data_IF_654073719872
#
_entry.id   IF_654073719872
#
_cell.length_a   1.000
_cell.length_b   1.000
_cell.length_c   1.000
_cell.angle_alpha   90.00
_cell.angle_beta   90.00
_cell.angle_gamma   90.00
#
_symmetry.space_group_name_H-M   'P 1'
#
loop_
_entity.id
_entity.type
_entity.pdbx_description
1 polymer ?
#
# COMPACT_ATOMS: atom_id res chain seq x y z
N UNK A 1 -25.30 3.15 3.96
CA UNK A 1 -24.29 2.69 3.12
C UNK A 1 -23.73 3.92 1.99
N UNK A 2 -24.47 3.92 1.29
CA UNK A 2 -23.90 4.99 0.01
C UNK A 2 -24.83 6.18 0.38
N UNK A 3 -24.11 7.43 -0.15
CA UNK A 3 -24.16 8.56 -0.41
C UNK A 3 -25.07 8.86 -1.77
N UNK A 4 -26.29 8.99 -1.54
CA UNK A 4 -27.37 9.75 -3.46
C UNK A 4 -27.53 8.30 -4.13
N UNK A 5 -27.04 7.01 -3.19
CA UNK A 5 -27.47 5.54 -4.37
C UNK A 5 -26.43 5.33 -5.07
N UNK A 6 -24.82 6.49 -4.90
CA UNK A 6 -24.19 6.52 -6.21
C UNK A 6 -22.84 6.25 -5.35
N UNK A 7 -22.88 5.62 -4.52
CA UNK A 7 -21.23 5.60 -3.95
C UNK A 7 -20.79 4.91 -2.23
N UNK A 8 -19.55 4.79 -2.07
CA UNK A 8 -19.31 4.04 -0.74
C UNK A 8 -19.01 4.91 0.26
N UNK A 9 -19.08 5.71 1.08
CA UNK A 9 -19.07 6.76 2.50
C UNK A 9 -17.72 5.21 3.27
N UNK A 10 -16.98 4.33 3.09
CA UNK A 10 -16.12 4.09 3.79
C UNK A 10 -14.50 4.62 4.01
N UNK A 11 -13.86 4.17 4.36
CA UNK A 11 -12.32 4.42 3.94
C UNK A 11 -12.01 2.68 4.07
N UNK A 12 -10.26 3.46 3.70
CA UNK A 12 -9.86 1.98 2.72
C UNK A 12 -9.39 0.46 3.47
N UNK A 13 -9.14 1.25 5.12
CA UNK A 13 -8.82 0.14 5.88
C UNK A 13 -10.60 -0.69 6.23
N UNK A 14 -11.24 -0.13 6.80
CA UNK A 14 -12.43 -0.80 6.59
C UNK A 14 -12.97 -0.99 5.30
N UNK A 15 -12.83 -0.64 4.06
CA UNK A 15 -12.94 -1.61 3.06
C UNK A 15 -12.22 -2.90 2.64
N UNK A 16 -11.42 -2.64 3.27
CA UNK A 16 -10.55 -4.08 3.34
C UNK A 16 -10.10 -5.10 4.26
N UNK A 17 -11.06 -4.34 5.10
CA UNK A 17 -11.71 -5.12 6.52
C UNK A 17 -10.79 -5.34 7.63
N UNK A 18 -9.80 -4.89 7.34
CA UNK A 18 -8.48 -4.20 8.50
C UNK A 18 -7.98 -5.21 8.05
N UNK A 19 -7.43 -6.09 7.13
CA UNK A 19 -6.52 -6.57 6.84
C UNK A 19 -5.08 -5.65 6.23
N UNK A 20 -4.05 -5.48 7.07
CA UNK A 20 -2.84 -4.76 7.05
C UNK A 20 -2.28 -5.25 5.50
N UNK A 21 -2.39 -6.49 5.03
CA UNK A 21 -1.68 -7.08 3.86
C UNK A 21 -2.57 -6.21 2.86
N UNK A 22 -4.21 -6.52 2.67
CA UNK A 22 -4.26 -6.16 1.48
C UNK A 22 -4.40 -4.52 1.55
N UNK A 23 -4.26 -3.38 2.43
CA UNK A 23 -4.40 -2.61 2.08
C UNK A 23 -2.72 -2.00 2.03
N UNK A 24 -1.37 -2.54 2.65
CA UNK A 24 -0.17 -2.31 1.77
C UNK A 24 -0.36 -3.06 0.59
N UNK A 25 -0.90 -3.91 -0.10
CA UNK A 25 -1.39 -4.43 -1.43
C UNK A 25 -1.82 -3.34 -2.14
N UNK A 26 -2.90 -2.34 -1.81
CA UNK A 26 -3.05 -1.44 -2.52
C UNK A 26 -1.99 -0.32 -2.54
N UNK A 27 -1.87 0.36 -1.55
CA UNK A 27 -0.69 1.22 -1.77
C UNK A 27 0.47 0.44 -2.68
N UNK A 28 0.91 -0.58 -2.94
CA UNK A 28 2.03 -1.09 -3.80
C UNK A 28 1.42 -1.41 -4.80
N UNK A 29 0.10 -1.18 -5.39
CA UNK A 29 -0.57 -0.79 -6.57
C UNK A 29 -0.55 0.34 -6.70
N UNK A 30 -0.88 1.34 -5.81
CA UNK A 30 -0.78 2.63 -6.46
C UNK A 30 0.50 3.51 -6.49
N UNK A 31 1.45 2.96 -5.96
CA UNK A 31 2.76 3.27 -5.86
C UNK A 31 3.43 3.06 -7.28
N UNK A 32 3.01 1.50 -7.68
CA UNK A 32 3.55 1.07 -9.25
C UNK A 32 3.15 1.49 -10.53
N UNK A 33 1.66 2.17 -10.28
CA UNK A 33 1.00 2.04 -11.17
C UNK A 33 1.74 3.89 -11.64
N UNK A 34 1.70 3.88 -13.19
CA UNK A 34 1.71 4.87 -14.23
C UNK A 34 1.31 6.43 -13.57
N UNK A 35 2.02 7.52 -12.95
CA UNK A 35 1.13 8.82 -13.01
C UNK A 35 1.65 9.23 -11.23
N UNK A 36 1.30 9.95 -10.62
CA UNK A 36 1.14 11.11 -9.67
C UNK A 36 0.12 10.54 -8.53
N UNK A 37 0.76 9.60 -7.10
CA UNK A 37 -0.13 8.79 -6.56
C UNK A 37 -0.50 10.26 -5.54
N UNK A 38 -1.81 9.57 -5.33
CA UNK A 38 -2.65 10.68 -4.29
C UNK A 38 -3.25 10.11 -3.24
N UNK A 39 -2.55 9.88 -1.63
CA UNK A 39 -2.61 9.28 -0.28
C UNK A 39 -3.53 10.21 0.24
N UNK A 40 -4.87 9.42 0.95
CA UNK A 40 -5.61 10.07 2.04
C UNK A 40 -5.01 10.05 2.88
N UNK A 41 -4.75 10.72 3.83
CA UNK A 41 -4.58 11.62 5.20
C UNK A 41 -5.39 9.84 5.98
N UNK A 42 -4.34 9.47 6.96
CA UNK A 42 -4.92 8.20 7.86
C UNK A 42 -4.72 6.98 7.42
N UNK A 43 -4.83 6.88 6.13
CA UNK A 43 -4.86 5.59 5.20
C UNK A 43 -3.13 4.78 5.60
N UNK A 44 -2.19 5.75 5.66
CA UNK A 44 -1.29 5.24 5.93
C UNK A 44 -0.89 4.52 7.33
N UNK A 45 -1.77 4.87 8.57
CA UNK A 45 -2.08 4.34 9.73
C UNK A 45 -3.20 3.12 9.39
N UNK A 46 -4.05 2.92 8.56
CA UNK A 46 -5.30 2.26 8.46
C UNK A 46 -6.65 3.13 9.45
N UNK A 47 -6.82 3.87 9.41
CA UNK A 47 -7.73 4.27 9.76
C UNK A 47 -8.90 4.62 9.38
N UNK A 48 -10.12 4.35 10.72
CA UNK A 48 -11.48 3.94 10.16
C UNK A 48 -12.46 5.12 9.91
N UNK A 49 -13.48 4.27 9.62
CA UNK A 49 -14.42 5.40 9.47
C UNK A 49 -15.57 5.75 10.62
N UNK A 50 -16.04 6.61 10.43
CA UNK A 50 -17.28 6.94 11.90
C UNK A 50 -18.57 6.76 10.47
N UNK A 51 -19.41 5.38 11.15
CA UNK A 51 -20.64 6.28 9.68
C UNK A 51 -22.00 6.42 10.40
N UNK A 52 -22.16 6.84 11.56
CA UNK A 52 -22.98 7.65 12.33
C UNK A 52 -22.78 9.00 11.97
N UNK A 53 -21.67 9.56 11.61
CA UNK A 53 -22.01 10.82 11.09
C UNK A 53 -22.23 11.37 9.43
N UNK A 54 -23.13 12.70 9.38
CA UNK A 54 -23.40 12.40 8.45
C UNK A 54 -22.41 12.70 6.56
N UNK A 55 -23.35 12.36 5.57
CA UNK A 55 -22.82 12.14 4.37
C UNK A 55 -21.27 11.58 4.48
N UNK A 56 -20.26 12.35 4.13
CA UNK A 56 -18.53 12.61 3.81
C UNK A 56 -18.28 12.92 5.37
N UNK A 57 -18.48 13.47 6.35
CA UNK A 57 -17.54 13.22 7.42
C UNK A 57 -17.30 12.47 8.17
N UNK A 58 -17.96 11.12 7.64
CA UNK A 58 -17.80 9.45 8.20
C UNK A 58 -15.95 9.35 7.70
N UNK A 59 -15.36 9.73 6.92
CA UNK A 59 -14.40 9.51 6.53
C UNK A 59 -13.38 10.74 7.06
N UNK A 60 -13.95 11.81 7.37
CA UNK A 60 -13.46 13.13 7.80
C UNK A 60 -12.97 13.26 8.91
N UNK A 61 -12.83 12.49 9.47
CA UNK A 61 -12.08 12.36 11.10
C UNK A 61 -11.49 12.33 11.41
N UNK A 62 -10.68 13.79 12.42
CA UNK A 62 -9.41 14.24 12.92
C UNK A 62 -8.37 12.31 13.09
N UNK A 63 -7.22 13.32 12.60
CA UNK A 63 -6.07 12.68 12.52
C UNK A 63 -5.71 11.87 13.39
N UNK A 64 -5.69 10.44 13.77
CA UNK A 64 -5.46 10.12 14.99
C UNK A 64 -3.58 9.53 15.50
N UNK A 65 -3.21 10.70 16.02
CA UNK A 65 -1.73 10.76 16.40
C UNK A 65 -1.43 10.22 17.52
N UNK A 66 -1.65 9.96 18.65
CA UNK A 66 -1.82 9.29 19.73
C UNK A 66 -2.96 8.27 20.86
N UNK A 67 -2.63 7.64 21.39
CA UNK A 67 -3.45 7.33 22.69
C UNK A 67 -4.18 8.12 23.23
N UNK A 68 -3.31 9.87 23.49
CA UNK A 68 -4.47 10.86 24.46
C UNK A 68 -5.84 11.57 24.28
N UNK A 69 -6.34 12.30 24.90
CA UNK A 69 -7.31 12.58 24.69
C UNK A 69 -7.62 13.53 23.11
N UNK A 70 -8.71 13.41 22.84
CA UNK A 70 -8.90 13.86 21.29
C UNK A 70 -7.72 12.91 20.36
N UNK A 71 -7.16 11.29 20.77
CA UNK A 71 -5.89 11.46 19.62
C UNK A 71 -5.30 12.05 19.41
N UNK A 72 -4.72 12.44 20.49
CA UNK A 72 -3.50 13.82 20.10
C UNK A 72 -3.58 14.86 19.22
N UNK A 73 -4.72 14.65 18.59
CA UNK A 73 -5.15 16.05 16.98
C UNK A 73 -5.19 17.62 18.32
N UNK A 74 -6.28 17.61 19.21
CA UNK A 74 -6.81 19.02 19.93
C UNK A 74 -6.19 18.85 21.71
N UNK A 75 -6.09 19.79 22.07
CA UNK A 75 -6.36 19.99 23.30
C UNK A 75 -7.94 20.62 24.12
N UNK A 76 -8.46 20.50 22.75
CA UNK A 76 -9.88 21.27 23.61
C UNK A 76 -11.11 20.45 24.30
N UNK A 77 -11.45 20.93 24.66
CA UNK A 77 -12.78 19.97 25.67
C UNK A 77 -13.17 19.40 24.01
N UNK A 78 -13.51 18.06 24.30
CA UNK A 78 -14.27 17.21 23.01
C UNK A 78 -15.40 17.46 22.71
N UNK A 79 -16.45 18.17 23.24
CA UNK A 79 -17.57 18.40 22.91
C UNK A 79 -17.47 19.94 21.95
N UNK A 80 -16.37 20.37 22.06
CA UNK A 80 -16.01 21.75 21.50
C UNK A 80 -15.69 21.09 19.60
N UNK A 81 -15.11 20.38 19.63
CA UNK A 81 -14.72 19.24 18.57
C UNK A 81 -15.74 19.09 17.55
N UNK A 82 -15.56 19.80 16.41
CA UNK A 82 -16.55 20.05 14.98
C UNK A 82 -16.97 18.42 14.82
N UNK A 83 -15.71 17.60 14.71
CA UNK A 83 -15.87 16.54 14.47
C UNK A 83 -14.98 15.41 15.84
N UNK A 84 -15.58 14.47 16.01
CA UNK A 84 -14.82 13.78 17.06
C UNK A 84 -14.21 12.56 16.35
N UNK A 85 -12.96 12.09 16.74
CA UNK A 85 -12.04 11.23 16.33
C UNK A 85 -12.85 9.52 16.57
N UNK A 86 -12.25 8.73 15.33
CA UNK A 86 -12.97 7.49 16.05
C UNK A 86 -12.58 6.51 17.28
N UNK A 87 -13.06 6.59 18.14
CA UNK A 87 -13.66 6.21 19.39
C UNK A 87 -13.80 5.00 19.90
N UNK A 88 -14.19 4.12 19.24
CA UNK A 88 -14.70 2.95 19.19
C UNK A 88 -14.55 2.25 18.04
N UNK A 89 -15.27 0.97 18.39
CA UNK A 89 -15.00 -0.21 17.61
C UNK A 89 -12.94 -0.73 17.61
N UNK A 90 -12.29 -1.53 16.00
CA UNK A 90 -11.68 -1.91 15.98
C UNK A 90 -10.63 -1.23 15.63
N UNK A 91 -11.02 0.32 14.89
CA UNK A 91 -9.88 1.74 14.35
C UNK A 91 -10.38 2.31 15.37
N UNK A 92 -10.77 2.26 16.81
CA UNK A 92 -10.43 3.31 17.69
C UNK A 92 -8.78 3.96 17.86
N UNK A 93 -8.58 5.40 18.05
CA UNK A 93 -7.34 5.65 18.12
C UNK A 93 -6.62 5.33 18.75
N UNK A 94 -7.15 5.25 20.03
CA UNK A 94 -6.41 4.12 21.19
C UNK A 94 -5.96 2.51 20.44
N UNK A 95 -6.07 1.78 19.65
CA UNK A 95 -5.04 0.99 18.83
C UNK A 95 -4.71 1.81 17.74
N UNK A 96 -4.96 2.84 16.92
CA UNK A 96 -4.80 3.00 15.34
C UNK A 96 -4.31 4.25 15.99
N UNK A 97 -2.65 4.74 16.12
CA UNK A 97 -2.30 5.78 16.28
C UNK A 97 -0.41 5.94 15.31
N UNK A 98 -0.84 7.00 15.19
CA UNK A 98 1.33 7.50 14.53
C UNK A 98 2.27 7.00 15.49
N UNK A 99 1.63 7.24 16.71
CA UNK A 99 2.91 7.00 18.19
C UNK A 99 2.85 5.69 18.20
N UNK A 100 2.08 4.63 18.10
CA UNK A 100 1.90 3.38 17.99
C UNK A 100 2.10 2.88 16.57
N UNK A 101 2.04 3.27 16.04
CA UNK A 101 2.68 2.90 14.54
C UNK A 101 4.24 3.12 14.34
N UNK A 102 4.96 3.99 14.93
CA UNK A 102 6.17 4.28 14.84
C UNK A 102 7.27 3.43 15.68
N UNK A 103 6.17 3.03 16.88
CA UNK A 103 7.16 1.88 17.83
C UNK A 103 7.04 0.77 17.40
N UNK A 104 6.40 0.34 15.88
CA UNK A 104 6.52 -1.02 15.45
C UNK A 104 7.09 -1.09 14.20
N UNK A 105 8.11 -1.71 13.63
CA UNK A 105 8.77 -1.26 12.49
C UNK A 105 8.03 -2.24 11.07
N UNK A 106 7.56 -3.03 11.63
CA UNK A 106 6.50 -3.71 10.86
C UNK A 106 5.35 -3.29 10.43
N UNK A 107 4.81 -2.03 10.99
CA UNK A 107 3.50 -1.35 11.03
C UNK A 107 3.25 -0.89 9.53
N UNK A 108 1.85 -0.65 9.20
CA UNK A 108 1.28 0.25 7.94
C UNK A 108 1.76 0.64 7.77
N UNK A 109 2.41 2.00 8.59
CA UNK A 109 3.09 3.10 8.52
C UNK A 109 4.55 3.19 7.72
N UNK A 110 5.55 2.14 9.01
CA UNK A 110 6.78 1.94 7.78
C UNK A 110 6.92 1.45 6.71
N UNK A 111 5.44 0.15 6.54
CA UNK A 111 5.69 -0.71 5.11
C UNK A 111 4.99 0.57 3.73
N UNK A 112 3.87 1.60 3.94
CA UNK A 112 3.71 3.10 3.42
C UNK A 112 5.17 3.30 3.48
N UNK A 113 5.54 4.23 4.03
CA UNK A 113 6.84 5.09 3.83
C UNK A 113 7.81 3.97 3.38
N UNK A 114 8.36 2.86 3.39
CA UNK A 114 8.94 2.29 2.69
C UNK A 114 8.53 2.41 1.11
N UNK A 115 7.72 1.90 1.05
CA UNK A 115 7.19 1.92 -0.75
C UNK A 115 7.36 3.46 -0.91
N UNK A 116 7.06 4.87 -0.10
CA UNK A 116 7.22 6.31 -0.45
C UNK A 116 8.58 6.54 -0.55
N UNK A 117 9.67 5.80 0.53
CA UNK A 117 11.20 5.60 -0.47
C UNK A 117 11.15 4.96 -1.45
N UNK A 118 10.61 3.98 -2.22
CA UNK A 118 11.39 3.33 -2.92
C UNK A 118 10.70 3.99 -4.26
N UNK A 119 9.74 4.28 -3.90
CA UNK A 119 9.10 5.49 -5.53
C UNK A 119 9.50 6.80 -5.77
N UNK A 120 10.69 7.44 -4.63
CA UNK A 120 11.30 8.37 -5.03
C UNK A 120 12.58 8.21 -5.30
N UNK A 121 12.95 7.08 -5.34
CA UNK A 121 14.54 6.35 -6.33
C UNK A 121 14.26 5.59 -7.46
N UNK A 122 13.21 5.14 -7.59
CA UNK A 122 12.79 4.75 -8.38
C UNK A 122 11.68 5.16 -9.13
N UNK A 123 11.84 6.30 -9.83
CA UNK A 123 10.69 7.63 -10.79
C UNK A 123 9.80 7.00 -11.71
N UNK A 124 10.93 5.52 -12.10
CA UNK A 124 10.29 5.30 -13.64
C UNK A 124 8.94 5.23 -14.18
N UNK A 125 7.55 4.89 -13.18
CA UNK A 125 6.44 5.01 -12.66
C UNK A 125 5.97 6.42 -13.30
N UNK A 126 6.37 7.18 -12.57
CA UNK A 126 5.95 8.51 -13.22
C UNK A 126 6.76 9.04 -14.39
N UNK A 127 7.47 8.75 -14.90
CA UNK A 127 7.85 9.40 -16.21
C UNK A 127 8.24 8.39 -17.54
N UNK A 128 7.83 7.07 -17.42
CA UNK A 128 7.98 6.26 -18.21
C UNK A 128 6.52 5.61 -19.04
N UNK A 129 6.68 5.59 -20.24
CA UNK A 129 5.51 3.91 -20.43
C UNK A 129 5.72 3.04 -20.01
N UNK A 130 4.89 2.05 -19.78
CA UNK A 130 5.15 0.43 -18.65
C UNK A 130 4.12 -0.69 -20.01
N UNK A 131 5.17 -1.32 -19.71
CA UNK A 131 4.39 -3.00 -20.35
C UNK A 131 3.52 -3.25 -19.14
N UNK A 132 2.41 -4.09 -19.10
CA UNK A 132 1.55 -5.18 -18.45
C UNK A 132 1.90 -6.78 -18.75
N UNK A 133 2.55 -7.27 -18.28
CA UNK A 133 3.19 -8.44 -17.88
C UNK A 133 1.95 -9.46 -17.96
N UNK A 134 1.59 -9.83 -18.90
CA UNK A 134 0.79 -11.52 -19.17
C UNK A 134 1.20 -12.54 -18.29
N UNK A 135 0.91 -12.75 -16.79
CA UNK A 135 1.58 -13.79 -15.94
C UNK A 135 0.80 -14.70 -15.26
N UNK A 136 0.68 -15.46 -15.35
CA UNK A 136 0.11 -16.76 -14.32
C UNK A 136 0.97 -17.45 -13.24
N UNK A 137 -0.31 -17.10 -12.17
CA UNK A 137 -1.59 -16.75 -12.41
C UNK A 137 -2.15 -15.10 -13.02
N UNK A 138 -3.66 -15.57 -12.95
CA UNK A 138 -4.03 -14.05 -13.60
C UNK A 138 -4.14 -13.17 -12.43
N UNK A 139 -4.37 -13.78 -11.27
CA UNK A 139 -4.25 -12.70 -9.85
C UNK A 139 -2.95 -11.92 -10.09
N UNK A 140 -1.66 -12.18 -10.71
CA UNK A 140 -0.76 -11.77 -10.46
C UNK A 140 -0.81 -10.58 -11.02
N UNK A 141 -0.34 -9.01 -10.39
CA UNK A 141 -0.32 -8.02 -11.87
C UNK A 141 1.33 -7.71 -11.89
N UNK A 142 1.58 -7.79 -12.94
CA UNK A 142 3.31 -7.31 -12.98
C UNK A 142 3.44 -6.19 -14.24
N UNK A 143 4.20 -5.21 -13.80
CA UNK A 143 4.29 -4.23 -14.19
C UNK A 143 5.90 -4.06 -14.94
N UNK A 144 6.17 -3.62 -16.00
CA UNK A 144 7.79 -3.48 -16.25
C UNK A 144 7.76 -1.71 -16.69
N UNK A 145 8.86 -1.07 -16.07
CA UNK A 145 9.57 -0.07 -16.52
C UNK A 145 10.57 -0.15 -17.38
N UNK A 146 11.30 0.42 -18.46
CA UNK A 146 12.54 0.06 -18.94
C UNK A 146 12.59 1.83 -18.83
N UNK A 147 14.19 2.09 -18.86
CA UNK A 147 14.54 3.24 -19.59
C UNK A 147 15.61 2.74 -19.92
N UNK A 148 16.93 3.44 -20.52
CA UNK A 148 18.08 3.45 -21.49
C UNK A 148 19.33 2.63 -20.35
N UNK A 149 18.71 3.10 -19.15
CA UNK A 149 19.81 2.76 -17.98
C UNK A 149 19.55 1.83 -16.88
N UNK A 150 17.89 1.59 -17.03
CA UNK A 150 17.45 0.80 -15.78
C UNK A 150 15.89 0.59 -16.22
N UNK A 151 16.14 -1.20 -15.93
CA UNK A 151 14.69 -1.68 -15.42
C UNK A 151 14.28 -2.04 -14.35
N UNK A 152 12.69 -1.49 -14.40
CA UNK A 152 11.92 -2.01 -12.73
C UNK A 152 10.78 -2.69 -12.97
N UNK A 153 10.87 -3.71 -12.37
CA UNK A 153 9.42 -4.50 -12.43
C UNK A 153 8.91 -4.79 -10.98
N UNK A 154 7.75 -4.74 -11.35
CA UNK A 154 7.03 -4.38 -10.25
C UNK A 154 6.02 -5.31 -9.92
N UNK A 155 5.26 -6.63 -8.75
CA UNK A 155 4.64 -7.70 -9.05
C UNK A 155 3.61 -7.47 -8.03
N UNK A 156 2.68 -7.44 -8.02
CA UNK A 156 1.69 -7.57 -7.08
C UNK A 156 0.80 -8.66 -7.11
N UNK A 157 0.26 -9.75 -5.70
CA UNK A 157 -0.59 -10.92 -5.42
C UNK A 157 -1.89 -10.25 -5.54
N UNK A 158 -2.93 -10.11 -6.19
CA UNK A 158 -4.11 -9.76 -6.11
C UNK A 158 -4.61 -11.34 -5.53
N UNK A 159 -4.28 -12.21 -4.98
CA UNK A 159 -5.04 -13.57 -4.19
C UNK A 159 -4.70 -13.69 -3.17
N UNK A 160 -5.53 -14.12 -2.22
CA UNK A 160 -5.12 -14.73 -1.00
C UNK A 160 -4.00 -15.61 -0.60
N UNK A 161 -4.13 -16.24 -1.84
CA UNK A 161 -3.13 -17.36 -1.63
C UNK A 161 -1.69 -16.98 -2.16
N UNK A 162 -0.41 -17.84 -1.15
CA UNK A 162 0.78 -17.64 -2.11
C UNK A 162 0.77 -18.58 -3.57
N UNK A 163 1.42 -17.57 -4.19
CA UNK A 163 1.76 -17.88 -6.02
C UNK A 163 2.79 -18.08 -6.08
N UNK A 164 3.56 -19.08 -6.95
CA UNK A 164 4.52 -19.30 -8.02
C UNK A 164 4.26 -18.76 -9.25
N UNK A 165 4.96 -17.28 -9.38
CA UNK A 165 4.86 -16.78 -11.23
C UNK A 165 6.05 -16.88 -11.75
N UNK A 166 5.49 -17.76 -13.01
CA UNK A 166 6.46 -17.77 -14.28
C UNK A 166 6.58 -16.10 -14.62
N UNK A 167 7.45 -15.87 -15.15
CA UNK A 167 7.89 -14.39 -15.74
C UNK A 167 8.24 -14.81 -17.08
N UNK A 168 7.45 -13.66 -17.83
CA UNK A 168 7.93 -13.48 -19.44
C UNK A 168 9.57 -13.31 -19.50
N UNK A 169 10.14 -14.01 -20.81
CA UNK A 169 11.77 -13.79 -20.71
C UNK A 169 11.99 -12.41 -20.24
N UNK A 170 12.88 -12.49 -19.79
CA UNK A 170 13.44 -11.04 -18.59
C UNK A 170 14.68 -10.88 -18.96
N UNK A 171 15.59 -9.75 -19.52
CA UNK A 171 16.73 -9.62 -19.36
C UNK A 171 17.77 -10.45 -18.69
N UNK A 172 19.06 -11.38 -19.36
CA UNK A 172 19.62 -11.95 -18.33
C UNK A 172 20.35 -11.41 -17.37
N UNK A 173 20.56 -11.65 -16.16
CA UNK A 173 21.10 -11.65 -14.90
C UNK A 173 20.81 -11.41 -13.42
N UNK A 174 21.15 -10.89 -12.63
CA UNK A 174 20.42 -10.46 -11.45
C UNK A 174 20.06 -9.49 -11.66
N UNK A 175 18.60 -9.05 -10.68
CA UNK A 175 17.46 -8.47 -10.88
C UNK A 175 17.79 -7.86 -9.00
N UNK A 176 18.42 -6.51 -8.53
CA UNK A 176 18.53 -6.19 -7.16
C UNK A 176 16.68 -5.91 -6.55
N UNK A 177 16.39 -6.39 -5.34
CA UNK A 177 15.53 -6.43 -4.79
C UNK A 177 15.45 -4.92 -4.33
N UNK A 178 14.22 -4.36 -4.65
CA UNK A 178 14.09 -2.78 -4.28
C UNK A 178 13.12 -2.83 -2.75
N UNK A 179 12.12 -4.00 -3.11
CA UNK A 179 10.91 -3.60 -2.10
C UNK A 179 9.83 -4.97 -2.02
N UNK A 180 9.84 -5.63 -0.76
CA UNK A 180 9.18 -6.80 -0.64
C UNK A 180 8.98 -6.83 0.31
N UNK A 181 7.27 -7.51 0.78
CA UNK A 181 6.61 -7.47 1.38
C UNK A 181 7.04 -8.12 2.99
N UNK A 182 8.19 -9.24 2.80
CA UNK A 182 8.60 -9.90 3.43
C UNK A 182 9.66 -10.24 2.73
N UNK A 183 10.54 -10.68 4.21
CA UNK A 183 11.93 -11.41 3.59
C UNK A 183 11.48 -12.66 2.87
N UNK A 184 12.06 -12.99 1.60
CA UNK A 184 12.07 -13.96 0.44
C UNK A 184 13.60 -14.55 0.75
N UNK A 185 13.50 -15.79 0.55
CA UNK A 185 14.51 -16.91 0.51
C UNK A 185 15.44 -17.30 -1.35
N UNK A 186 14.34 -16.64 -2.02
CA UNK A 186 14.90 -16.62 -3.30
C UNK A 186 15.05 -15.02 -4.22
N UNK A 187 16.38 -14.32 -4.74
CA UNK A 187 16.51 -14.10 -5.36
C UNK A 187 15.85 -13.89 -7.29
N UNK A 188 16.00 -12.63 -7.94
CA UNK A 188 15.25 -12.91 -9.30
C UNK A 188 16.66 -12.67 -9.93
N UNK A 189 16.97 -13.66 -11.06
CA UNK A 189 17.67 -14.17 -11.78
C UNK A 189 16.79 -14.03 -13.02
N UNK A 190 17.19 -13.06 -14.11
CA UNK A 190 16.49 -12.25 -15.32
C UNK A 190 16.96 -14.30 -16.53
N UNK A 191 16.05 -14.35 -17.58
CA UNK A 191 16.47 -15.36 -18.54
C UNK A 191 15.20 -15.80 -18.75
N UNK A 192 15.50 -16.96 -19.49
CA UNK A 192 14.11 -17.92 -19.74
C UNK A 192 13.48 -18.34 -18.69
N UNK A 193 11.99 -18.76 -18.62
CA UNK A 193 11.45 -19.39 -17.35
C UNK A 193 12.21 -18.43 -16.10
N UNK A 194 12.22 -17.69 -15.68
CA UNK A 194 12.52 -16.75 -14.59
C UNK A 194 11.00 -17.10 -13.26
N UNK A 195 11.30 -17.73 -12.27
CA UNK A 195 10.06 -17.96 -11.86
C UNK A 195 10.70 -17.16 -10.28
N UNK A 196 9.40 -16.50 -9.49
CA UNK A 196 9.26 -15.55 -8.30
C UNK A 196 8.32 -15.97 -7.57
N UNK A 197 8.69 -16.49 -6.26
CA UNK A 197 7.28 -16.92 -5.07
C UNK A 197 6.51 -15.19 -4.51
N UNK A 198 5.62 -15.27 -4.31
CA UNK A 198 5.03 -13.88 -4.07
C UNK A 198 3.45 -14.40 -2.93
N UNK A 199 3.74 -13.96 -1.83
CA UNK A 199 3.31 -13.93 -0.80
C UNK A 199 1.30 -13.86 -1.11
N UNK A 200 0.74 -14.19 0.04
CA UNK A 200 -0.81 -13.64 -0.54
C UNK A 200 -1.11 -12.21 -0.35
N UNK A 201 -1.43 -11.62 -1.14
CA UNK A 201 -1.24 -9.99 -0.99
C UNK A 201 0.02 -9.65 -0.56
N UNK A 202 1.27 -10.59 -1.32
CA UNK A 202 2.11 -10.05 -1.12
C UNK A 202 2.54 -8.94 -2.45
N UNK A 203 3.72 -8.31 -2.33
CA UNK A 203 4.00 -7.16 -3.07
C UNK A 203 5.75 -7.63 -3.85
N UNK A 204 6.56 -7.11 -4.54
CA UNK A 204 7.56 -7.72 -5.03
C UNK A 204 8.41 -6.65 -5.88
N UNK A 205 9.61 -5.74 -5.88
CA UNK A 205 9.71 -4.64 -6.94
C UNK A 205 11.44 -5.46 -6.85
N UNK A 206 11.46 -4.69 -8.36
CA UNK A 206 13.05 -4.94 -8.55
C UNK A 206 13.69 -4.30 -9.74
N UNK A 207 14.98 -3.80 -9.67
CA UNK A 207 15.72 -2.96 -10.52
C UNK A 207 16.69 -4.18 -11.15
N UNK A 208 17.17 -3.23 -12.90
CA UNK A 208 18.33 -4.27 -12.97
C UNK A 208 18.97 -2.41 -13.56
N UNK A 209 20.12 -2.19 -13.29
CA UNK A 209 21.22 -1.74 -14.48
C UNK A 209 21.30 -1.77 -15.26
N UNK A 210 21.29 -0.95 -16.34
CA UNK A 210 22.14 -1.55 -17.71
C UNK A 210 23.27 -0.73 -17.53
N UNK A 211 24.35 -1.09 -18.14
CA UNK A 211 25.60 -1.28 -18.01
C UNK A 211 26.21 -0.88 -19.82
#
# INVERSE_FOLDING_TARGET
MSVYQRGVRRRLAPMLDGDTRRIALAHAILLALPGVPVMRYGDEIGMGDDLSLPERYAVRTPMQWSAAANAGFSRAARDDLPVKPVASGRFRYQRINVETALRHPRSLLHRVRNMVLARTEYTEPGSLPFTLLTLKPDAVLGLLYRSESREVLMLANCSQQAVEVLLPTLAEGYWSPILEDKLYQDGLHGGKDARLALSGYGYRWFSRSLS
#
